data_IF_818651921667
#
_entry.id   IF_818651921667
#
_cell.length_a   1.000
_cell.length_b   1.000
_cell.length_c   1.000
_cell.angle_alpha   90.00
_cell.angle_beta   90.00
_cell.angle_gamma   90.00
#
_symmetry.space_group_name_H-M   'P 1'
#
loop_
_entity.id
_entity.type
_entity.pdbx_description
1 polymer ?
#
# COMPACT_ATOMS: atom_id res chain seq x y z
N UNK A 1 22.03 2.15 53.18
CA UNK A 1 21.25 2.11 52.03
C UNK A 1 21.44 1.08 51.21
N UNK A 2 20.37 0.18 51.41
CA UNK A 2 20.47 -1.19 50.59
C UNK A 2 19.28 -0.71 48.91
N UNK A 3 20.33 -0.51 48.10
CA UNK A 3 19.90 -0.60 46.16
C UNK A 3 18.83 -1.87 46.06
N UNK A 4 17.78 -1.81 46.42
CA UNK A 4 16.49 -2.64 45.85
C UNK A 4 16.65 -2.82 43.99
N UNK A 5 16.75 -3.73 43.37
CA UNK A 5 16.73 -3.99 41.92
C UNK A 5 15.94 -4.59 41.85
N UNK A 6 14.70 -3.79 41.43
CA UNK A 6 13.07 -4.49 40.93
C UNK A 6 13.71 -5.54 39.72
N UNK A 7 13.29 -6.62 39.61
CA UNK A 7 13.02 -7.35 38.48
C UNK A 7 11.87 -7.53 37.81
N UNK A 8 12.02 -6.66 36.62
CA UNK A 8 10.83 -6.38 35.53
C UNK A 8 11.20 -8.53 34.84
N UNK A 9 9.50 -9.05 35.39
CA UNK A 9 9.12 -9.78 34.83
C UNK A 9 9.03 -9.88 33.26
N UNK A 10 9.90 -10.26 32.65
CA UNK A 10 9.33 -10.25 31.02
C UNK A 10 8.07 -11.40 30.89
N UNK A 11 6.98 -10.79 30.74
CA UNK A 11 5.86 -11.59 30.50
C UNK A 11 5.91 -12.10 29.13
N UNK A 12 5.93 -13.31 28.92
CA UNK A 12 5.91 -14.15 27.88
C UNK A 12 4.20 -14.09 27.27
N UNK A 13 3.83 -13.40 26.00
CA UNK A 13 2.91 -13.71 25.74
C UNK A 13 2.18 -15.44 25.32
N UNK A 14 2.18 -15.97 25.75
CA UNK A 14 1.45 -17.08 25.65
C UNK A 14 0.65 -16.79 24.06
N UNK A 15 0.98 -17.45 22.75
CA UNK A 15 0.65 -17.19 21.71
C UNK A 15 -0.60 -18.43 21.75
N UNK A 16 -1.73 -17.89 22.81
CA UNK A 16 -2.85 -18.74 22.22
C UNK A 16 -3.17 -18.91 21.17
N UNK A 17 -3.08 -20.31 20.66
CA UNK A 17 -3.35 -20.85 19.34
C UNK A 17 -5.25 -20.88 18.82
N UNK A 18 -5.62 -19.88 18.98
CA UNK A 18 -7.26 -20.28 18.46
C UNK A 18 -7.60 -21.00 17.23
N UNK A 19 -8.10 -22.11 17.23
CA UNK A 19 -8.01 -22.59 16.07
C UNK A 19 -9.64 -22.08 15.36
N UNK A 20 -9.58 -21.95 14.45
CA UNK A 20 -10.90 -21.49 13.53
C UNK A 20 -11.68 -21.91 12.96
N UNK A 21 -12.91 -22.42 13.27
CA UNK A 21 -13.24 -23.63 12.05
C UNK A 21 -13.68 -22.84 10.83
N UNK A 22 -14.36 -23.08 9.57
CA UNK A 22 -14.65 -22.52 8.34
C UNK A 22 -16.19 -23.16 8.03
N UNK A 23 -17.42 -22.46 7.42
CA UNK A 23 -18.26 -22.79 7.09
C UNK A 23 -19.37 -22.24 5.97
N UNK A 24 -20.03 -22.79 5.21
CA UNK A 24 -20.97 -22.01 4.49
C UNK A 24 -21.96 -21.01 5.46
N UNK A 25 -22.02 -19.35 5.41
CA UNK A 25 -22.81 -18.42 6.23
C UNK A 25 -24.50 -19.33 5.56
N UNK A 26 -25.00 -19.54 7.28
CA UNK A 26 -26.37 -19.55 6.95
C UNK A 26 -27.31 -18.44 7.23
N UNK A 27 -27.04 -17.28 7.62
CA UNK A 27 -27.68 -15.84 7.84
C UNK A 27 -27.81 -14.97 6.16
N UNK A 28 -28.80 -14.84 5.20
CA UNK A 28 -29.01 -14.05 4.27
C UNK A 28 -28.29 -13.15 4.12
N UNK A 29 -27.41 -12.53 3.13
CA UNK A 29 -26.54 -11.24 2.81
C UNK A 29 -25.37 -12.10 3.22
N UNK A 30 -25.01 -12.95 3.53
CA UNK A 30 -23.22 -13.58 4.18
C UNK A 30 -22.72 -14.73 3.42
N UNK A 31 -21.38 -14.94 2.50
CA UNK A 31 -21.04 -15.97 1.99
C UNK A 31 -20.28 -17.06 3.15
N UNK A 32 -19.67 -16.28 4.34
CA UNK A 32 -18.70 -17.57 4.79
C UNK A 32 -18.82 -17.07 6.00
N UNK A 33 -18.90 -17.94 7.12
CA UNK A 33 -18.60 -17.76 8.55
C UNK A 33 -17.17 -18.51 9.28
N UNK A 34 -16.96 -17.81 9.80
CA UNK A 34 -15.70 -18.44 11.18
C UNK A 34 -16.29 -18.79 12.13
N UNK A 35 -16.08 -19.97 13.38
CA UNK A 35 -16.48 -19.70 13.97
C UNK A 35 -15.46 -20.61 15.34
N UNK A 36 -15.50 -20.47 16.17
CA UNK A 36 -15.18 -20.80 17.58
C UNK A 36 -16.18 -20.51 18.83
N UNK A 37 -15.37 -21.98 19.45
CA UNK A 37 -15.81 -21.97 21.04
C UNK A 37 -14.34 -21.71 21.45
N UNK A 38 -14.48 -20.95 23.08
CA UNK A 38 -13.26 -20.23 23.28
C UNK A 38 -13.60 -21.65 24.84
N UNK A 39 -12.37 -21.16 25.49
CA UNK A 39 -11.73 -22.11 26.69
C UNK A 39 -13.11 -21.89 27.83
N UNK A 40 -13.67 -20.61 27.86
CA UNK A 40 -14.41 -20.27 28.72
C UNK A 40 -15.92 -20.57 28.71
N UNK A 41 -16.12 -21.17 27.14
CA UNK A 41 -17.50 -21.93 27.02
C UNK A 41 -18.18 -20.96 26.27
N UNK A 42 -17.85 -19.65 25.68
CA UNK A 42 -18.12 -18.83 24.55
C UNK A 42 -18.07 -19.45 23.71
N UNK A 43 -19.15 -19.12 22.43
CA UNK A 43 -19.13 -19.16 20.99
C UNK A 43 -19.48 -18.50 20.60
N UNK A 44 -18.20 -18.50 19.95
CA UNK A 44 -17.95 -16.69 18.51
C UNK A 44 -17.87 -17.00 17.48
N UNK A 45 -19.03 -16.21 16.77
CA UNK A 45 -19.45 -16.29 15.15
C UNK A 45 -18.99 -15.04 14.42
N UNK A 46 -18.41 -14.91 13.19
CA UNK A 46 -18.23 -14.06 12.72
C UNK A 46 -18.81 -14.84 11.27
N UNK A 47 -19.76 -13.59 10.37
CA UNK A 47 -20.74 -13.88 9.16
C UNK A 47 -19.62 -12.83 8.70
N UNK A 48 -19.30 -13.22 6.82
CA UNK A 48 -18.99 -12.40 6.46
C UNK A 48 -19.21 -12.02 5.00
N UNK A 49 -19.41 -11.14 4.39
CA UNK A 49 -19.48 -10.60 3.12
C UNK A 49 -18.39 -9.86 2.57
N UNK A 50 -17.45 -9.85 2.05
CA UNK A 50 -16.27 -9.21 1.47
C UNK A 50 -16.78 -8.31 0.26
N UNK A 51 -17.23 -8.57 -0.23
CA UNK A 51 -17.96 -8.02 -1.61
C UNK A 51 -18.81 -6.62 -1.92
N UNK A 52 -19.51 -6.85 -0.67
CA UNK A 52 -20.51 -5.86 0.22
C UNK A 52 -19.76 -5.62 1.67
N UNK A 53 -18.50 -5.38 1.99
CA UNK A 53 -17.83 -5.09 2.73
C UNK A 53 -18.64 -5.35 3.96
N UNK A 54 -19.16 -5.87 4.50
CA UNK A 54 -20.64 -6.51 5.42
C UNK A 54 -20.07 -7.31 6.19
N UNK A 55 -19.83 -7.47 7.67
CA UNK A 55 -19.42 -8.72 8.76
C UNK A 55 -20.14 -8.33 10.11
N UNK A 56 -20.39 -9.48 10.69
CA UNK A 56 -21.67 -9.27 11.78
C UNK A 56 -20.60 -10.06 12.84
N UNK A 57 -20.57 -9.74 13.89
CA UNK A 57 -20.00 -10.52 15.26
C UNK A 57 -20.92 -10.95 15.76
N UNK A 58 -21.00 -12.38 16.18
CA UNK A 58 -21.96 -12.91 16.68
C UNK A 58 -21.00 -13.51 17.98
N UNK A 59 -21.29 -13.29 19.72
CA UNK A 59 -20.96 -14.04 20.65
C UNK A 59 -22.48 -14.35 21.19
N UNK A 60 -22.02 -15.77 21.54
CA UNK A 60 -22.99 -16.35 22.98
C UNK A 60 -22.06 -16.74 23.97
N UNK A 61 -22.42 -15.68 25.37
CA UNK A 61 -21.64 -15.53 26.37
C UNK A 61 -22.44 -16.52 27.32
N UNK A 62 -21.48 -17.86 27.77
CA UNK A 62 -22.10 -18.94 28.06
C UNK A 62 -22.16 -18.35 30.28
N UNK A 63 -21.23 -17.51 30.87
CA UNK A 63 -21.48 -16.59 31.80
C UNK A 63 -23.05 -15.70 32.33
N UNK A 64 -23.63 -15.76 31.11
CA UNK A 64 -25.00 -15.23 30.98
C UNK A 64 -26.15 -15.99 30.76
N UNK A 65 -25.68 -17.04 31.11
CA UNK A 65 -27.24 -18.23 30.72
C UNK A 65 -26.79 -19.03 29.23
N UNK A 66 -25.66 -18.20 27.86
CA UNK A 66 -25.46 -18.48 26.51
C UNK A 66 -26.24 -17.12 26.05
N UNK A 67 -26.39 -16.15 26.82
CA UNK A 67 -26.93 -15.00 26.02
C UNK A 67 -26.37 -14.55 24.77
N UNK A 68 -27.03 -14.55 23.65
CA UNK A 68 -26.39 -13.98 22.33
C UNK A 68 -27.05 -12.81 22.52
N UNK A 69 -25.74 -11.96 21.76
CA UNK A 69 -25.40 -11.09 21.09
C UNK A 69 -25.40 -10.82 20.22
N UNK A 70 -25.55 -9.77 19.15
CA UNK A 70 -24.54 -9.53 17.24
C UNK A 70 -24.24 -8.19 17.39
N UNK A 71 -23.57 -7.79 16.58
CA UNK A 71 -22.66 -6.63 15.87
C UNK A 71 -22.63 -6.70 14.41
N UNK A 72 -23.60 -5.79 13.66
CA UNK A 72 -23.30 -5.58 12.33
C UNK A 72 -22.19 -4.40 12.26
N UNK A 73 -21.26 -5.20 11.32
CA UNK A 73 -20.08 -3.90 10.84
C UNK A 73 -20.27 -3.70 9.02
N UNK A 74 -20.54 -2.58 8.54
CA UNK A 74 -20.61 -2.43 7.17
C UNK A 74 -19.57 -1.28 7.00
N UNK A 75 -19.29 -1.51 5.89
CA UNK A 75 -17.78 -0.45 5.32
C UNK A 75 -16.77 -0.05 6.71
N UNK A 76 -16.64 -1.31 7.40
CA UNK A 76 -15.65 -0.06 8.90
C UNK A 76 -16.73 0.24 10.48
N UNK A 77 -17.79 1.17 9.84
CA UNK A 77 -18.85 1.31 10.78
C UNK A 77 -19.65 0.40 11.14
N UNK A 78 -19.67 0.57 12.38
CA UNK A 78 -21.02 -0.57 13.44
C UNK A 78 -22.30 0.29 12.93
N UNK A 79 -23.31 -0.48 12.57
CA UNK A 79 -24.23 -0.16 12.17
C UNK A 79 -25.76 -1.21 12.50
N UNK A 80 -25.36 -1.83 13.55
CA UNK A 80 -26.59 -2.49 14.28
C UNK A 80 -25.56 -3.02 15.57
N UNK A 81 -26.45 -2.80 16.68
CA UNK A 81 -25.92 -3.75 18.24
C UNK A 81 -26.87 -4.60 18.64
N UNK A 82 -26.96 -5.91 18.94
CA UNK A 82 -28.30 -6.01 19.51
C UNK A 82 -28.46 -7.67 20.31
N UNK A 83 -29.09 -7.80 21.23
CA UNK A 83 -29.25 -8.55 22.31
C UNK A 83 -30.49 -9.70 21.36
N UNK A 84 -30.47 -10.82 21.03
CA UNK A 84 -31.23 -11.68 20.67
C UNK A 84 -32.54 -12.01 21.43
N UNK A 85 -32.00 -12.17 22.83
CA UNK A 85 -32.77 -12.52 23.62
C UNK A 85 -33.61 -11.13 23.96
N UNK A 86 -32.99 -10.37 24.73
CA UNK A 86 -33.74 -9.05 25.17
C UNK A 86 -34.38 -7.50 23.95
N UNK A 87 -33.93 -8.03 22.49
CA UNK A 87 -34.37 -7.59 21.88
C UNK A 87 -33.55 -5.36 21.69
N UNK A 88 -32.88 -5.07 22.78
CA UNK A 88 -32.02 -4.01 22.81
C UNK A 88 -30.69 -3.64 22.28
N UNK A 89 -30.65 -2.89 21.52
CA UNK A 89 -30.20 -2.02 20.33
C UNK A 89 -28.48 -1.52 21.15
N UNK A 90 -28.29 -1.21 22.27
CA UNK A 90 -27.63 -0.60 23.18
C UNK A 90 -26.85 -1.06 24.40
N UNK A 91 -25.49 -0.91 24.86
CA UNK A 91 -24.50 -1.33 26.03
C UNK A 91 -23.83 -2.79 25.63
N UNK A 92 -23.61 -3.05 24.38
CA UNK A 92 -23.47 -4.54 24.19
C UNK A 92 -21.56 -4.42 23.50
N UNK A 93 -21.64 -3.37 23.42
CA UNK A 93 -19.45 -3.07 23.17
C UNK A 93 -18.37 -3.84 24.02
N UNK A 94 -18.79 -4.07 25.24
CA UNK A 94 -17.71 -4.18 26.15
C UNK A 94 -18.04 -6.01 25.82
N UNK A 95 -19.11 -6.72 25.81
CA UNK A 95 -18.96 -8.11 25.23
C UNK A 95 -18.54 -8.97 24.12
N UNK A 96 -18.47 -7.67 23.24
CA UNK A 96 -17.18 -7.60 21.89
C UNK A 96 -15.84 -7.41 22.42
N UNK A 97 -15.52 -6.64 23.24
CA UNK A 97 -14.28 -5.87 23.85
C UNK A 97 -13.30 -6.83 24.73
N UNK A 98 -13.86 -7.45 25.43
CA UNK A 98 -13.71 -8.52 26.06
C UNK A 98 -12.79 -9.82 25.27
N UNK A 99 -13.48 -9.76 24.12
CA UNK A 99 -13.20 -11.26 23.36
C UNK A 99 -12.26 -10.92 21.75
N UNK A 100 -11.63 -9.10 22.32
CA UNK A 100 -11.43 -8.92 21.05
C UNK A 100 -9.81 -9.37 21.06
N UNK A 101 -9.09 -10.07 21.67
CA UNK A 101 -8.28 -11.07 21.82
C UNK A 101 -8.53 -12.14 20.61
N UNK A 102 -9.47 -12.89 20.97
CA UNK A 102 -10.09 -14.00 20.11
C UNK A 102 -10.42 -13.75 19.06
N UNK A 103 -11.41 -12.17 18.69
CA UNK A 103 -11.48 -11.64 17.12
C UNK A 103 -10.30 -11.61 16.74
N UNK A 104 -9.11 -11.04 17.77
CA UNK A 104 -7.67 -10.46 17.07
C UNK A 104 -7.15 -11.25 15.56
N UNK A 105 -7.22 -13.15 16.57
CA UNK A 105 -6.88 -13.83 16.44
C UNK A 105 -7.36 -14.54 14.75
N UNK A 106 -8.39 -14.04 14.03
CA UNK A 106 -8.81 -14.57 12.75
C UNK A 106 -8.08 -14.87 11.97
N UNK A 107 -7.94 -15.57 10.74
CA UNK A 107 -7.12 -15.89 9.62
C UNK A 107 -6.91 -15.49 8.96
N UNK A 108 -8.09 -14.31 8.82
CA UNK A 108 -7.95 -13.47 7.46
C UNK A 108 -7.98 -12.07 7.79
N UNK A 109 -7.19 -11.45 6.83
CA UNK A 109 -6.67 -10.08 7.44
C UNK A 109 -7.61 -9.37 6.73
N UNK A 110 -8.27 -9.68 5.54
CA UNK A 110 -9.60 -8.72 5.06
C UNK A 110 -11.21 -8.34 6.09
N UNK A 111 -11.07 -9.63 6.90
CA UNK A 111 -11.75 -9.30 7.80
C UNK A 111 -11.58 -8.34 8.99
N UNK A 112 -10.69 -8.81 9.13
CA UNK A 112 -10.12 -7.40 10.23
C UNK A 112 -9.80 -6.11 10.42
N UNK A 113 -9.44 -5.93 8.85
CA UNK A 113 -9.61 -4.89 8.33
C UNK A 113 -11.01 -4.19 7.87
N UNK A 114 -11.70 -4.97 7.58
CA UNK A 114 -13.08 -4.29 7.79
C UNK A 114 -13.93 -4.36 8.98
N UNK A 115 -13.67 -5.18 10.40
CA UNK A 115 -13.66 -4.54 11.46
C UNK A 115 -13.15 -3.24 12.24
N UNK A 116 -11.52 -2.69 11.93
CA UNK A 116 -11.74 -1.27 11.35
C UNK A 116 -11.43 -0.91 13.13
N UNK A 117 -10.99 -1.52 14.25
CA UNK A 117 -10.77 -1.38 15.28
C UNK A 117 -11.98 -1.21 15.97
N UNK A 118 -12.80 -1.55 15.67
CA UNK A 118 -14.05 -1.59 16.29
C UNK A 118 -14.07 -2.51 17.46
N UNK A 119 -14.24 -2.66 18.71
CA UNK A 119 -14.31 -3.01 19.88
C UNK A 119 -13.09 -3.34 20.48
N UNK A 120 -11.63 -2.47 19.89
CA UNK A 120 -10.43 -2.89 20.17
C UNK A 120 -9.95 -4.15 19.72
N UNK A 121 -10.74 -4.56 18.61
CA UNK A 121 -10.28 -5.76 17.39
C UNK A 121 -9.34 -5.07 16.48
N UNK A 122 -8.05 -5.34 16.81
CA UNK A 122 -6.76 -4.97 16.15
C UNK A 122 -6.34 -5.84 15.44
N UNK A 123 -5.92 -5.11 14.23
CA UNK A 123 -4.40 -6.26 13.39
C UNK A 123 -3.18 -6.21 14.78
N UNK A 124 -3.35 -7.70 15.36
CA UNK A 124 -2.25 -8.14 15.97
C UNK A 124 -1.37 -8.46 14.65
N UNK A 125 -0.80 -7.29 14.34
CA UNK A 125 0.54 -7.19 13.22
C UNK A 125 1.47 -7.75 14.21
N UNK A 126 1.47 -9.35 14.25
CA UNK A 126 2.68 -10.16 14.58
C UNK A 126 3.93 -8.97 13.83
N UNK A 127 4.68 -8.73 14.88
CA UNK A 127 6.06 -7.63 14.20
C UNK A 127 6.87 -9.27 14.17
N UNK A 128 6.51 -9.19 12.93
CA UNK A 128 7.91 -9.91 12.63
C UNK A 128 8.71 -9.46 12.17
N UNK A 129 9.50 -8.80 13.39
CA UNK A 129 10.33 -8.15 13.58
C UNK A 129 11.50 -8.88 12.52
N UNK A 130 11.36 -8.16 11.57
CA UNK A 130 13.06 -8.27 10.90
C UNK A 130 13.85 -9.05 10.36
N UNK A 131 13.01 -10.88 10.76
CA UNK A 131 14.05 -11.89 10.49
C UNK A 131 12.65 -12.78 9.24
N UNK A 132 11.77 -13.17 9.55
CA UNK A 132 11.21 -14.04 8.62
C UNK A 132 10.18 -13.55 7.80
N UNK A 133 9.99 -12.19 7.62
CA UNK A 133 9.65 -11.60 6.13
C UNK A 133 10.67 -12.07 4.96
N UNK A 134 12.35 -11.45 5.33
CA UNK A 134 13.08 -11.09 4.44
C UNK A 134 13.14 -12.78 4.32
N UNK A 135 13.21 -13.85 5.26
CA UNK A 135 13.91 -14.91 4.53
C UNK A 135 12.72 -15.97 3.88
N UNK A 136 11.67 -15.54 3.92
CA UNK A 136 10.88 -15.98 3.01
C UNK A 136 10.51 -15.40 1.70
N UNK A 137 10.47 -14.23 1.53
CA UNK A 137 11.34 -13.48 0.30
C UNK A 137 12.13 -13.96 -0.44
N UNK A 138 13.19 -14.58 0.23
CA UNK A 138 14.67 -14.98 -0.42
C UNK A 138 14.26 -16.22 -0.42
N UNK A 139 13.53 -16.77 -0.10
CA UNK A 139 13.46 -18.61 -0.10
C UNK A 139 12.40 -18.21 -1.79
N UNK A 140 11.03 -17.64 -1.37
CA UNK A 140 10.41 -17.50 -2.97
C UNK A 140 11.82 -17.08 -4.09
N UNK A 141 12.05 -16.41 -4.24
CA UNK A 141 13.15 -15.73 -5.03
C UNK A 141 14.37 -16.16 -5.35
N UNK A 142 14.76 -17.63 -4.51
CA UNK A 142 15.98 -18.45 -4.76
C UNK A 142 15.38 -20.03 -5.62
N UNK A 143 13.60 -20.14 -5.46
CA UNK A 143 13.25 -21.39 -6.13
C UNK A 143 12.94 -20.67 -6.81
N UNK A 144 12.02 -19.39 -7.64
CA UNK A 144 11.93 -18.59 -8.86
C UNK A 144 12.99 -18.36 -9.53
N UNK A 145 13.86 -18.13 -9.23
CA UNK A 145 15.28 -18.57 -10.12
C UNK A 145 16.05 -19.69 -10.59
N UNK A 146 15.43 -20.83 -9.52
CA UNK A 146 15.79 -22.14 -9.87
C UNK A 146 15.13 -22.99 -11.06
N UNK A 147 13.79 -22.52 -10.86
CA UNK A 147 12.26 -23.40 -11.34
C UNK A 147 11.99 -22.23 -12.92
N UNK A 148 12.39 -21.39 -12.58
CA UNK A 148 11.83 -20.07 -13.40
C UNK A 148 13.07 -19.42 -14.34
N UNK A 149 13.94 -20.10 -14.89
CA UNK A 149 14.67 -19.55 -16.07
C UNK A 149 14.01 -19.01 -16.64
N UNK A 150 13.55 -17.29 -16.50
CA UNK A 150 12.82 -16.67 -17.82
C UNK A 150 14.25 -16.93 -19.09
N UNK A 151 13.37 -17.53 -20.04
CA UNK A 151 13.82 -17.35 -21.41
C UNK A 151 13.22 -16.49 -21.83
N UNK A 152 14.32 -15.17 -21.70
CA UNK A 152 14.12 -14.01 -22.37
C UNK A 152 14.05 -13.84 -23.88
N UNK A 153 12.13 -14.03 -23.64
CA UNK A 153 12.11 -14.37 -24.91
C UNK A 153 12.75 -12.31 -25.82
N UNK A 154 13.42 -12.34 -26.72
CA UNK A 154 14.17 -11.21 -27.20
C UNK A 154 13.25 -10.15 -27.93
N UNK A 155 11.84 -10.46 -27.43
CA UNK A 155 10.83 -9.36 -28.29
C UNK A 155 9.81 -9.01 -27.65
N UNK A 156 10.16 -9.14 -26.16
CA UNK A 156 9.39 -8.87 -24.54
C UNK A 156 9.63 -7.29 -24.28
N UNK A 157 10.49 -6.91 -25.11
CA UNK A 157 10.96 -5.30 -24.42
C UNK A 157 10.45 -4.50 -25.50
N UNK A 158 9.52 -4.92 -26.89
CA UNK A 158 8.86 -4.05 -27.09
C UNK A 158 7.34 -3.58 -27.05
N UNK A 159 6.98 -4.69 -26.43
CA UNK A 159 5.18 -4.31 -26.36
C UNK A 159 5.11 -3.95 -24.89
N UNK A 160 5.98 -3.55 -23.54
CA UNK A 160 5.37 -3.09 -22.33
C UNK A 160 5.59 -1.58 -22.12
N UNK A 161 4.66 -1.25 -22.95
CA UNK A 161 4.21 0.67 -23.32
C UNK A 161 2.94 0.74 -23.48
N UNK A 162 2.57 0.73 -21.46
CA UNK A 162 0.97 1.09 -21.40
C UNK A 162 1.17 1.09 -19.66
N UNK A 163 2.02 0.72 -19.03
CA UNK A 163 2.05 1.31 -17.39
C UNK A 163 2.23 2.86 -17.25
N UNK A 164 1.49 3.26 -16.55
CA UNK A 164 1.28 4.98 -16.03
C UNK A 164 2.73 5.34 -15.63
N UNK A 165 3.31 5.37 -16.44
CA UNK A 165 5.11 5.93 -15.46
C UNK A 165 4.53 7.36 -15.52
N UNK A 166 4.70 7.68 -13.58
CA UNK A 166 4.63 8.64 -12.85
C UNK A 166 6.32 8.70 -13.07
N UNK A 167 6.42 10.34 -13.63
CA UNK A 167 8.32 10.23 -14.18
C UNK A 167 8.45 11.41 -12.66
N UNK A 168 9.29 10.15 -12.05
CA UNK A 168 9.76 10.80 -10.82
C UNK A 168 10.90 11.78 -11.12
N UNK A 169 10.45 13.35 -11.05
CA UNK A 169 11.62 14.21 -11.56
C UNK A 169 12.91 13.94 -10.46
N UNK A 170 14.34 13.68 -10.93
CA UNK A 170 15.32 13.24 -10.57
C UNK A 170 16.16 14.72 -10.27
N UNK A 171 17.21 14.30 -9.37
CA UNK A 171 18.13 16.12 -9.15
C UNK A 171 18.71 16.28 -10.27
N UNK A 172 19.19 15.38 -10.96
CA UNK A 172 20.16 15.50 -12.19
C UNK A 172 19.04 15.97 -13.47
N UNK A 173 18.14 15.62 -13.44
CA UNK A 173 16.95 16.40 -14.64
C UNK A 173 16.77 17.66 -14.28
N UNK A 174 16.86 18.20 -12.95
CA UNK A 174 16.85 19.62 -12.77
C UNK A 174 17.88 20.79 -12.82
N UNK A 175 19.13 19.48 -12.96
CA UNK A 175 20.31 20.38 -13.06
C UNK A 175 20.88 20.35 -14.53
N UNK A 176 20.43 19.18 -15.41
CA UNK A 176 20.31 19.32 -16.80
C UNK A 176 19.52 20.50 -17.23
N UNK A 177 18.28 21.08 -16.49
CA UNK A 177 17.50 21.90 -16.92
C UNK A 177 17.98 23.22 -16.77
N UNK A 178 18.50 23.46 -15.68
CA UNK A 178 19.26 24.63 -15.09
C UNK A 178 20.66 24.80 -15.36
N UNK A 179 21.28 24.14 -16.33
CA UNK A 179 22.92 23.83 -17.26
C UNK A 179 22.44 24.28 -18.69
N UNK A 180 20.96 23.76 -19.24
CA UNK A 180 20.51 23.93 -20.59
C UNK A 180 19.89 25.96 -20.68
N UNK A 181 19.15 26.17 -19.81
CA UNK A 181 18.59 27.67 -19.43
C UNK A 181 20.07 28.78 -19.18
N UNK A 182 21.22 28.08 -18.11
CA UNK A 182 22.23 29.09 -17.82
C UNK A 182 23.26 28.82 -19.49
N UNK A 183 23.40 28.23 -20.36
CA UNK A 183 23.90 27.70 -21.46
C UNK A 183 23.22 28.74 -23.23
N UNK A 184 21.79 27.88 -22.84
CA UNK A 184 21.26 29.24 -23.57
C UNK A 184 20.78 31.05 -23.54
N UNK A 185 20.66 31.29 -22.33
CA UNK A 185 21.13 32.44 -22.15
C UNK A 185 21.90 33.17 -21.90
N UNK A 186 23.34 32.35 -21.72
CA UNK A 186 24.73 33.01 -21.64
C UNK A 186 24.71 33.31 -23.19
N UNK A 187 24.48 32.69 -24.17
CA UNK A 187 24.64 32.66 -25.68
C UNK A 187 24.07 33.76 -26.60
N UNK A 188 22.88 33.89 -25.79
CA UNK A 188 22.01 34.87 -25.96
C UNK A 188 22.41 36.12 -25.82
N UNK A 189 23.07 36.73 -24.71
CA UNK A 189 23.95 37.65 -23.83
C UNK A 189 25.33 38.11 -24.55
N UNK A 190 26.07 36.81 -25.18
CA UNK A 190 27.48 36.89 -25.55
C UNK A 190 26.88 37.53 -27.12
N UNK A 191 26.39 37.25 -27.58
CA UNK A 191 26.28 37.47 -28.82
C UNK A 191 24.90 38.31 -29.30
N UNK A 192 25.01 39.60 -28.21
CA UNK A 192 24.33 40.46 -28.03
C UNK A 192 22.64 40.33 -28.39
N UNK A 193 22.60 39.69 -28.41
CA UNK A 193 20.57 39.46 -28.44
C UNK A 193 20.29 38.20 -29.24
N UNK A 194 21.02 37.33 -29.90
CA UNK A 194 20.56 36.88 -31.54
C UNK A 194 19.74 35.61 -30.80
N UNK A 195 18.43 35.71 -30.90
CA UNK A 195 17.44 34.80 -31.00
C UNK A 195 18.00 33.43 -31.67
N UNK A 196 18.38 33.78 -32.78
CA UNK A 196 18.72 32.47 -33.93
C UNK A 196 19.95 31.52 -33.19
N UNK A 197 21.06 32.42 -32.79
CA UNK A 197 21.96 31.39 -32.11
C UNK A 197 21.28 30.92 -30.73
N UNK A 198 20.60 31.97 -30.20
CA UNK A 198 20.54 30.97 -28.68
C UNK A 198 18.99 29.90 -29.19
N UNK A 199 18.30 29.98 -30.50
CA UNK A 199 17.51 28.72 -30.54
C UNK A 199 17.82 27.73 -30.79
N UNK A 200 18.92 27.65 -31.85
CA UNK A 200 19.97 26.81 -32.40
C UNK A 200 20.56 25.88 -31.16
N UNK A 201 20.98 26.50 -30.47
CA UNK A 201 21.68 26.21 -29.13
C UNK A 201 20.96 24.95 -27.94
N UNK A 202 20.09 25.94 -28.25
CA UNK A 202 18.46 25.12 -27.45
C UNK A 202 18.30 23.90 -27.63
N UNK A 203 18.33 23.99 -29.00
CA UNK A 203 17.58 23.03 -29.55
C UNK A 203 18.91 21.65 -29.39
N UNK A 204 19.92 21.82 -29.76
CA UNK A 204 21.11 21.00 -29.72
C UNK A 204 21.47 20.35 -28.56
N UNK A 205 21.25 21.27 -27.27
CA UNK A 205 21.31 21.02 -25.96
C UNK A 205 20.00 20.20 -25.59
N UNK A 206 18.80 20.32 -25.98
CA UNK A 206 18.12 19.34 -25.43
C UNK A 206 17.98 17.57 -26.47
N UNK A 207 18.32 17.84 -27.58
CA UNK A 207 18.67 16.51 -28.46
C UNK A 207 19.83 15.95 -27.91
N UNK A 208 20.97 16.74 -27.47
CA UNK A 208 22.07 16.29 -26.89
C UNK A 208 22.01 15.45 -25.82
N UNK A 209 20.92 16.38 -24.42
CA UNK A 209 20.83 15.66 -23.12
C UNK A 209 20.13 14.30 -23.34
N UNK A 210 19.00 14.20 -24.30
CA UNK A 210 18.23 13.41 -24.59
C UNK A 210 19.03 11.99 -24.65
N UNK A 211 19.76 12.59 -26.09
CA UNK A 211 21.03 10.92 -26.11
C UNK A 211 21.81 10.86 -25.12
N UNK A 212 22.70 11.38 -24.03
CA UNK A 212 23.24 11.88 -23.18
C UNK A 212 22.41 10.83 -21.61
N UNK A 213 21.55 10.49 -21.70
CA UNK A 213 20.22 10.39 -20.82
C UNK A 213 20.05 8.51 -21.43
N UNK A 214 19.69 8.11 -22.83
CA UNK A 214 20.04 7.20 -23.59
C UNK A 214 21.08 6.18 -23.14
N UNK A 215 22.60 6.84 -23.74
CA UNK A 215 22.91 6.22 -23.89
C UNK A 215 24.21 6.71 -23.16
N UNK A 216 24.75 7.18 -22.21
CA UNK A 216 25.36 7.11 -20.82
C UNK A 216 24.87 6.99 -19.79
N UNK A 217 23.73 7.52 -19.41
CA UNK A 217 23.03 7.12 -18.25
C UNK A 217 22.33 5.99 -18.21
N UNK A 218 22.07 5.31 -18.88
CA UNK A 218 20.88 4.13 -19.19
C UNK A 218 19.51 4.31 -18.15
N UNK A 219 19.05 5.84 -18.94
CA UNK A 219 17.54 5.97 -18.39
C UNK A 219 16.92 6.29 -19.11
N UNK A 220 15.68 6.26 -18.53
CA UNK A 220 14.40 6.58 -19.64
C UNK A 220 14.81 8.09 -19.93
N UNK A 221 15.01 8.49 -20.92
CA UNK A 221 15.26 10.15 -21.03
C UNK A 221 13.46 10.56 -20.84
N UNK A 222 13.80 11.56 -19.87
CA UNK A 222 12.59 12.67 -19.85
C UNK A 222 12.24 13.47 -21.01
N UNK A 223 11.33 12.66 -22.14
CA UNK A 223 10.90 13.25 -23.07
C UNK A 223 10.66 14.63 -23.08
N UNK A 224 9.53 15.01 -22.14
CA UNK A 224 9.27 16.43 -21.91
C UNK A 224 10.29 17.48 -21.91
N UNK A 225 11.68 16.91 -21.33
CA UNK A 225 12.80 18.18 -21.47
C UNK A 225 13.66 18.36 -22.89
N UNK A 226 13.73 17.34 -23.56
CA UNK A 226 13.84 17.11 -24.76
C UNK A 226 12.85 17.99 -25.70
N UNK A 227 11.30 17.76 -25.58
CA UNK A 227 10.52 18.18 -25.99
C UNK A 227 10.61 20.09 -25.95
N UNK A 228 10.73 19.97 -24.50
CA UNK A 228 10.57 21.86 -24.31
C UNK A 228 11.95 22.27 -24.86
N UNK A 229 13.02 21.78 -24.59
CA UNK A 229 14.08 22.54 -25.53
C UNK A 229 14.25 22.59 -26.76
N UNK A 230 13.82 21.37 -27.79
CA UNK A 230 13.42 21.48 -29.06
C UNK A 230 12.35 22.71 -29.72
N UNK A 231 11.64 22.87 -28.96
CA UNK A 231 10.54 23.37 -28.88
C UNK A 231 10.95 25.22 -28.82
N UNK A 232 10.84 25.19 -27.30
CA UNK A 232 11.30 26.66 -27.09
C UNK A 232 12.67 27.04 -28.26
N UNK A 233 13.64 26.41 -28.47
CA UNK A 233 14.63 26.73 -29.52
C UNK A 233 13.87 27.11 -31.10
N UNK A 234 12.96 25.77 -31.40
CA UNK A 234 12.80 26.46 -32.56
C UNK A 234 11.17 27.71 -32.39
N UNK A 235 11.15 27.73 -31.62
CA UNK A 235 10.25 29.45 -31.44
C UNK A 235 11.26 30.45 -31.58
N UNK A 236 11.99 30.48 -30.75
CA UNK A 236 13.33 31.21 -30.32
C UNK A 236 14.30 31.69 -31.76
N UNK A 237 14.12 30.41 -32.86
CA UNK A 237 14.86 30.43 -34.00
C UNK A 237 13.77 31.01 -35.00
N UNK A 238 12.75 30.82 -34.86
CA UNK A 238 11.42 31.26 -36.00
C UNK A 238 11.71 33.04 -35.53
N UNK A 239 11.16 33.06 -34.49
CA UNK A 239 11.23 34.81 -33.68
C UNK A 239 12.49 35.28 -34.06
N UNK A 240 13.49 35.19 -34.57
CA UNK A 240 15.08 35.69 -34.86
C UNK A 240 14.87 35.51 -36.02
N UNK A 241 14.52 35.03 -36.58
CA UNK A 241 14.25 34.93 -38.47
C UNK A 241 13.16 35.83 -38.60
N UNK A 242 11.99 35.97 -38.22
CA UNK A 242 10.83 36.60 -38.98
C UNK A 242 10.92 38.12 -37.93
N UNK A 243 11.12 37.92 -36.96
CA UNK A 243 11.12 39.33 -36.09
C UNK A 243 12.00 40.37 -35.45
N UNK A 244 13.09 39.29 -35.01
CA UNK A 244 14.39 40.14 -34.88
C UNK A 244 15.01 40.31 -35.88
#
# INVERSE_FOLDING_TARGET
MRKTTTKTKNQQVETSQFHWKRRPSEIRGYQRTLYITAENGDYIRIDYNLREKRIRLYVEVQNEGGSPYYSVIKNGKITAERSVLSGRTYGFSEKFSERAEIFSSIPNNDIIRLINYNYGISFAKKRFSGKGAVDKQRRLEETRKRYFVEDKNPYDDQYAGAEQYIPKIGLIDILDFLVGLAISAGIFYYLQFDFIAMGVIAAFFGVSIGMVDMFIRERSPMVFKVIFFVVTGIASYIYGYYIS
#
